data_IF_607710685395
#
_entry.id   IF_607710685395
#
_cell.length_a   1.000
_cell.length_b   1.000
_cell.length_c   1.000
_cell.angle_alpha   90.00
_cell.angle_beta   90.00
_cell.angle_gamma   90.00
#
_symmetry.space_group_name_H-M   'P 1'
#
loop_
_entity.id
_entity.type
_entity.pdbx_description
1 polymer ?
#
# COMPACT_ATOMS: atom_id res chain seq x y z
N UNK A 1 6.89 -16.26 -0.28
CA UNK A 1 6.88 -15.04 0.69
C UNK A 1 6.80 -14.13 0.05
N UNK A 2 5.55 -13.11 1.20
CA UNK A 2 5.00 -12.10 0.93
C UNK A 2 6.61 -11.11 0.86
N UNK A 3 6.26 -10.17 -0.41
CA UNK A 3 7.63 -8.85 -0.11
C UNK A 3 6.29 -7.58 -0.37
N UNK A 4 7.44 -7.34 1.13
CA UNK A 4 7.16 -6.15 1.39
C UNK A 4 7.71 -4.78 0.76
N UNK A 5 7.26 -3.61 -0.27
CA UNK A 5 7.52 -2.79 -1.39
C UNK A 5 8.28 -2.06 -0.75
N UNK A 6 9.00 -0.70 -1.09
CA UNK A 6 9.92 0.11 -0.61
C UNK A 6 9.24 1.09 0.19
N UNK A 7 8.13 1.70 -1.10
CA UNK A 7 7.24 2.41 -1.02
C UNK A 7 5.72 2.26 -1.03
N UNK A 8 4.64 2.37 -0.37
CA UNK A 8 3.56 2.26 -0.70
C UNK A 8 2.59 3.59 0.25
N UNK A 9 1.44 3.71 -0.79
CA UNK A 9 0.48 5.11 -0.05
C UNK A 9 -0.75 4.49 -0.10
N UNK A 10 -1.74 4.77 1.01
CA UNK A 10 -2.90 4.53 1.23
C UNK A 10 -4.22 5.90 0.65
N UNK A 11 -5.10 5.06 0.06
CA UNK A 11 -5.67 5.36 -0.61
C UNK A 11 -7.49 5.24 -0.05
N UNK A 12 -8.50 5.82 -0.09
CA UNK A 12 -10.05 5.50 -0.26
C UNK A 12 -10.40 4.48 -1.65
N UNK A 13 -11.04 3.62 -1.73
CA UNK A 13 -11.41 2.78 -2.46
C UNK A 13 -12.10 3.63 -3.72
N UNK A 14 -13.22 4.96 -3.28
CA UNK A 14 -13.89 5.79 -3.82
C UNK A 14 -12.80 6.49 -4.66
N UNK A 15 -11.55 6.81 -3.99
CA UNK A 15 -10.49 7.40 -5.21
C UNK A 15 -9.81 6.89 -6.41
N UNK A 16 -9.53 5.62 -6.07
CA UNK A 16 -9.58 4.42 -7.28
C UNK A 16 -10.81 4.46 -8.25
N UNK A 17 -11.81 4.23 -7.52
CA UNK A 17 -13.31 3.80 -8.83
C UNK A 17 -13.45 5.10 -9.54
N UNK A 18 -12.63 6.79 -9.32
CA UNK A 18 -12.66 7.77 -10.31
C UNK A 18 -11.93 7.63 -11.47
N UNK A 19 -10.98 6.65 -11.16
CA UNK A 19 -10.44 6.41 -12.58
C UNK A 19 -11.24 5.25 -13.61
N UNK A 20 -11.59 5.30 -14.96
CA UNK A 20 -12.39 5.59 -16.01
C UNK A 20 -12.25 3.85 -16.10
N UNK A 21 -11.31 3.51 -15.91
CA UNK A 21 -11.07 2.05 -16.34
C UNK A 21 -10.44 0.78 -15.01
N UNK A 22 -10.88 1.26 -13.87
CA UNK A 22 -10.94 0.65 -12.83
C UNK A 22 -11.69 -0.20 -12.92
N UNK A 23 -11.18 -1.42 -12.75
CA UNK A 23 -11.71 -2.79 -12.28
C UNK A 23 -11.17 -3.61 -11.11
N UNK A 24 -12.40 -3.90 -9.90
CA UNK A 24 -11.88 -4.87 -9.06
C UNK A 24 -11.66 -6.54 -9.35
N UNK A 25 -10.44 -6.59 -8.56
CA UNK A 25 -10.12 -8.28 -8.38
C UNK A 25 -10.96 -8.84 -6.72
N UNK A 26 -11.99 -8.71 -7.22
CA UNK A 26 -13.07 -8.81 -6.12
C UNK A 26 -12.65 -10.66 -5.14
N UNK A 27 -12.03 -11.06 -6.16
CA UNK A 27 -11.74 -12.39 -6.06
C UNK A 27 -10.49 -12.85 -5.12
N UNK A 28 -9.89 -11.54 -5.04
CA UNK A 28 -8.24 -11.30 -4.18
C UNK A 28 -8.64 -10.74 -3.17
N UNK A 29 -9.93 -10.30 -2.50
CA UNK A 29 -9.85 -9.08 -1.41
C UNK A 29 -9.34 -10.25 -0.28
N UNK A 30 -8.85 -8.73 0.72
CA UNK A 30 -8.06 -9.50 2.25
C UNK A 30 -9.29 -10.28 2.52
N UNK A 31 -9.01 -11.66 3.33
CA UNK A 31 -10.00 -12.16 4.43
C UNK A 31 -9.95 -11.20 5.74
N UNK A 32 -11.14 -11.45 5.95
CA UNK A 32 -11.16 -10.73 7.20
C UNK A 32 -11.99 -11.84 8.61
N UNK A 33 -11.47 -12.06 9.57
CA UNK A 33 -12.16 -13.02 10.78
C UNK A 33 -13.37 -12.55 11.32
N UNK A 34 -14.68 -13.34 10.75
CA UNK A 34 -15.73 -13.11 11.23
C UNK A 34 -15.90 -14.30 12.56
N UNK A 35 -16.83 -14.08 13.10
CA UNK A 35 -17.61 -14.93 14.07
C UNK A 35 -18.91 -15.22 13.86
N UNK A 36 -18.90 -16.26 13.40
CA UNK A 36 -20.73 -16.95 12.83
C UNK A 36 -20.46 -18.12 13.48
N UNK A 37 -21.82 -18.08 14.48
CA UNK A 37 -22.04 -19.37 15.20
C UNK A 37 -21.41 -19.77 16.34
N UNK A 38 -20.01 -18.69 17.11
CA UNK A 38 -19.62 -18.75 17.73
C UNK A 38 -18.54 -19.39 17.42
N UNK A 39 -18.05 -19.60 16.16
CA UNK A 39 -16.72 -19.95 15.26
C UNK A 39 -16.05 -18.72 14.85
N UNK A 40 -14.81 -18.90 15.00
CA UNK A 40 -13.90 -17.65 13.66
C UNK A 40 -13.76 -18.40 12.37
N UNK A 41 -13.92 -17.67 11.70
CA UNK A 41 -14.32 -18.30 10.06
C UNK A 41 -13.67 -17.06 9.20
N UNK A 42 -12.56 -16.94 8.12
CA UNK A 42 -11.92 -16.24 7.70
C UNK A 42 -12.68 -16.10 6.27
N UNK A 43 -13.58 -15.10 6.07
CA UNK A 43 -14.47 -14.75 4.99
C UNK A 43 -13.80 -13.44 4.06
N UNK A 44 -14.34 -13.45 2.81
CA UNK A 44 -13.64 -12.32 2.00
C UNK A 44 -14.61 -11.25 2.55
N UNK A 45 -13.64 -9.83 2.69
CA UNK A 45 -14.02 -8.83 2.97
C UNK A 45 -15.26 -7.82 2.20
N UNK A 46 -16.25 -7.01 2.03
CA UNK A 46 -16.75 -6.62 1.17
C UNK A 46 -16.06 -5.34 1.40
N UNK A 47 -15.64 -4.66 -0.04
CA UNK A 47 -15.11 -3.67 -0.66
C UNK A 47 -16.45 -2.51 -0.80
N UNK A 48 -15.86 -1.71 0.03
CA UNK A 48 -16.48 -0.40 -0.07
C UNK A 48 -16.24 1.50 -0.06
N UNK A 49 -16.57 2.18 -0.73
CA UNK A 49 -15.87 3.69 -0.93
C UNK A 49 -15.23 3.97 0.43
N UNK A 50 -14.90 3.84 1.34
CA UNK A 50 -14.34 3.84 2.44
C UNK A 50 -13.53 3.36 2.75
N UNK A 51 -13.00 2.36 2.12
CA UNK A 51 -12.37 1.19 2.72
C UNK A 51 -11.18 1.73 1.99
N UNK A 52 -9.88 1.50 2.92
CA UNK A 52 -8.56 1.78 2.24
C UNK A 52 -8.12 0.78 1.59
N UNK A 53 -7.50 1.14 0.50
CA UNK A 53 -6.54 0.19 -0.28
C UNK A 53 -4.59 0.88 -0.52
N UNK A 54 -4.29 -0.04 -0.21
CA UNK A 54 -2.70 0.21 -1.08
C UNK A 54 -2.27 0.57 -2.58
N UNK A 55 -1.81 2.02 -2.72
CA UNK A 55 -0.93 1.93 -4.01
C UNK A 55 0.28 1.60 -3.88
N UNK A 56 1.28 0.44 -4.36
CA UNK A 56 2.51 0.14 -4.49
C UNK A 56 3.22 0.93 -5.45
N UNK A 57 4.36 1.01 -5.32
CA UNK A 57 5.56 1.64 -6.04
C UNK A 57 5.88 1.72 -7.64
N UNK A 58 5.14 -0.12 -7.87
CA UNK A 58 4.83 -0.68 -9.17
C UNK A 58 3.60 -0.22 -9.89
N UNK A 59 2.93 0.87 -9.05
CA UNK A 59 1.42 1.10 -9.54
C UNK A 59 0.43 -0.20 -9.55
N UNK A 60 0.27 -0.94 -8.65
CA UNK A 60 -0.69 -2.39 -8.30
C UNK A 60 -1.21 -1.75 -7.17
N UNK A 61 -2.19 -2.14 -6.81
CA UNK A 61 -3.42 -1.85 -5.88
C UNK A 61 -3.46 -3.04 -5.04
N UNK A 62 -2.92 -3.41 -3.77
CA UNK A 62 -3.32 -4.02 -3.11
C UNK A 62 -4.16 -3.65 -1.83
N UNK A 63 -4.82 -4.44 -1.61
CA UNK A 63 -5.49 -4.71 0.11
C UNK A 63 -4.98 -5.38 1.39
N UNK A 64 -4.07 -4.63 0.99
CA UNK A 64 -2.92 -5.20 2.30
C UNK A 64 -1.37 -4.15 2.34
N UNK A 65 -0.81 -4.22 2.69
CA UNK A 65 0.53 -3.30 2.59
C UNK A 65 1.66 -4.21 1.78
N UNK A 66 1.28 -5.58 1.96
CA UNK A 66 2.31 -6.76 1.14
C UNK A 66 1.88 -6.53 -0.58
N UNK A 67 2.95 -6.08 -1.09
CA UNK A 67 3.30 -6.05 -2.81
C UNK A 67 2.40 -7.06 -3.82
N UNK A 68 2.63 -8.19 -3.21
CA UNK A 68 2.20 -9.21 -4.19
C UNK A 68 1.11 -10.12 -3.71
N UNK A 69 0.89 -9.65 -2.51
CA UNK A 69 -0.76 -10.08 -2.17
C UNK A 69 -1.78 -9.39 -2.19
N UNK A 70 -3.03 -9.90 -2.13
CA UNK A 70 -4.52 -9.48 -2.26
C UNK A 70 -4.05 -8.10 -3.03
N UNK A 71 -3.96 -9.03 -4.48
CA UNK A 71 -3.77 -7.56 -5.63
C UNK A 71 -5.43 -7.14 -6.37
N UNK A 72 -5.54 -6.14 -5.94
CA UNK A 72 -7.21 -5.41 -6.23
C UNK A 72 -7.35 -5.37 -7.87
N UNK A 73 -5.73 -4.61 -8.22
CA UNK A 73 -6.11 -4.07 -9.32
C UNK A 73 -4.50 -3.98 -9.54
N UNK A 74 -3.76 -4.91 -11.46
CA UNK A 74 -2.67 -4.83 -11.39
C UNK A 74 -2.43 -4.59 -13.39
N UNK A 75 -3.37 -3.51 -13.81
CA UNK A 75 -3.69 -3.13 -14.84
C UNK A 75 -2.85 -1.71 -15.43
N UNK A 76 -1.34 -2.01 -14.85
CA UNK A 76 -0.76 -0.78 -15.20
C UNK A 76 -0.07 0.17 -16.45
N UNK A 77 -1.18 0.74 -17.09
CA UNK A 77 -1.12 1.43 -17.87
C UNK A 77 -0.47 2.98 -17.78
N UNK A 78 -0.42 3.50 -19.35
CA UNK A 78 0.33 4.96 -18.98
C UNK A 78 -1.05 5.83 -18.73
N UNK A 79 -2.05 5.87 -18.84
CA UNK A 79 -2.96 6.61 -18.06
C UNK A 79 -3.53 6.38 -17.14
N UNK A 80 -3.05 5.36 -16.20
CA UNK A 80 -3.37 4.69 -15.11
C UNK A 80 -1.81 5.15 -14.28
N UNK A 81 -0.85 5.43 -14.66
CA UNK A 81 0.31 5.81 -14.21
C UNK A 81 0.16 7.82 -14.12
N UNK A 82 -0.12 8.04 -15.18
CA UNK A 82 -1.09 9.80 -15.06
C UNK A 82 -2.17 9.92 -14.39
N UNK A 83 -3.23 9.47 -14.04
CA UNK A 83 -4.05 9.38 -12.58
C UNK A 83 -3.25 9.19 -11.66
N UNK A 84 -2.66 8.15 -11.06
CA UNK A 84 -2.18 7.93 -9.90
C UNK A 84 -1.36 8.74 -9.75
N UNK A 85 -0.80 10.04 -10.88
CA UNK A 85 0.35 11.06 -10.44
C UNK A 85 -0.13 12.25 -10.37
N UNK A 86 -1.30 12.67 -11.22
CA UNK A 86 -2.15 13.96 -11.30
C UNK A 86 -3.02 13.85 -10.27
N UNK A 87 -3.85 12.69 -10.31
CA UNK A 87 -5.27 12.76 -9.26
C UNK A 87 -4.49 12.31 -8.05
N UNK A 88 -3.99 11.31 -7.42
CA UNK A 88 -3.96 10.73 -6.68
C UNK A 88 -3.02 11.57 -6.13
N UNK A 89 -1.66 11.81 -6.22
CA UNK A 89 -0.71 12.81 -6.22
C UNK A 89 0.22 11.75 -5.36
N UNK A 90 0.81 10.44 -6.55
CA UNK A 90 1.56 9.59 -5.75
C UNK A 90 2.69 9.80 -6.56
N UNK A 91 3.76 9.77 -5.55
CA UNK A 91 4.88 9.92 -5.59
C UNK A 91 5.70 9.21 -5.42
N UNK A 92 6.70 8.70 -5.34
CA UNK A 92 7.78 7.95 -4.51
C UNK A 92 8.89 8.90 -4.31
N UNK A 93 8.99 9.02 -2.75
CA UNK A 93 9.74 9.73 -2.63
C UNK A 93 11.21 9.21 -2.70
N UNK A 94 12.29 10.45 -2.87
CA UNK A 94 13.77 10.17 -3.25
C UNK A 94 14.60 9.99 -2.18
N UNK A 95 14.74 8.97 -1.51
CA UNK A 95 15.58 9.28 0.10
C UNK A 95 17.37 9.40 -0.75
N UNK A 96 17.86 10.25 -0.04
CA UNK A 96 19.68 10.88 -0.38
C UNK A 96 20.33 10.43 1.33
N UNK A 97 20.82 9.58 1.22
CA UNK A 97 21.63 9.00 2.37
C UNK A 97 22.56 9.99 2.91
N UNK A 98 21.91 10.08 4.31
CA UNK A 98 23.04 11.19 5.23
C UNK A 98 24.08 10.68 5.47
N UNK A 99 25.13 11.42 5.42
CA UNK A 99 26.40 11.18 6.12
C UNK A 99 26.47 11.27 7.66
N UNK A 100 26.42 10.50 8.52
CA UNK A 100 26.16 10.77 10.00
C UNK A 100 27.55 10.84 10.75
N UNK A 101 28.40 12.00 10.67
CA UNK A 101 29.68 12.19 11.05
C UNK A 101 29.82 11.59 12.85
N UNK A 102 30.54 10.58 13.06
CA UNK A 102 29.86 10.51 14.59
C UNK A 102 31.20 11.38 15.08
N UNK A 103 31.70 12.03 15.79
CA UNK A 103 32.68 12.66 15.98
C UNK A 103 32.57 13.41 17.16
N UNK A 104 31.71 13.07 18.21
CA UNK A 104 31.68 13.96 19.65
C UNK A 104 30.73 12.83 20.95
N UNK A 105 31.32 12.01 20.81
CA UNK A 105 31.84 11.71 21.70
C UNK A 105 33.42 11.36 22.45
N UNK A 106 33.92 12.10 22.99
CA UNK A 106 35.23 11.99 23.33
C UNK A 106 34.56 11.80 25.43
N UNK A 107 35.29 10.71 25.23
CA UNK A 107 35.15 10.45 26.56
C UNK A 107 35.67 10.81 27.48
N UNK A 108 35.24 12.32 28.95
CA UNK A 108 35.69 12.93 29.78
C UNK A 108 35.67 11.98 31.23
N UNK A 109 36.05 10.98 30.96
CA UNK A 109 36.64 10.56 32.50
C UNK A 109 38.06 10.27 32.82
N UNK A 110 38.11 11.75 33.81
CA UNK A 110 38.93 11.65 34.45
C UNK A 110 39.03 12.49 35.56
N UNK A 111 39.29 12.56 36.69
CA UNK A 111 40.56 12.09 37.30
C UNK A 111 40.81 10.52 38.14
#
# INVERSE_FOLDING_TARGET
>A
MATMGKYCKAYLLKNFRQFSHWTENIENVKKEKKQVDGKEVEVDRQLTDDDILYLQENYVVTDGIFKDENIIFENVTPEWKEFCTKTLGFEIPVYEPITINTSVIQDNAKP
#
